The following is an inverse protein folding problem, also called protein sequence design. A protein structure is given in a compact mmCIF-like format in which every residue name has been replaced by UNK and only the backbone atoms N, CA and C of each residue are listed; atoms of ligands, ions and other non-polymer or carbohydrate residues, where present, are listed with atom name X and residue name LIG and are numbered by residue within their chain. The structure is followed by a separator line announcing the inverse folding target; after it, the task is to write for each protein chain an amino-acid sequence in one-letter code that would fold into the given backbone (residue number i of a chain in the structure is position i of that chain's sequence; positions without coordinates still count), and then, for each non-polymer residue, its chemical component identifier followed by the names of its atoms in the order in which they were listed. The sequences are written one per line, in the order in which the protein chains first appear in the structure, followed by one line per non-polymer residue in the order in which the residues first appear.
data_IF_989999930354
#
_entry.id   IF_989999930354
#
_cell.length_a   1.000
_cell.length_b   1.000
_cell.length_c   1.000
_cell.angle_alpha   90.00
_cell.angle_beta   90.00
_cell.angle_gamma   90.00
#
_symmetry.space_group_name_H-M   'P 1'
#
loop_
_entity.id
_entity.type
_entity.pdbx_description
1 polymer ?
#
# COMPACT_ATOMS: atom_id res chain seq x y z
N UNK A 1 -12.30 58.52 -3.49
CA UNK A 1 -11.57 56.84 -3.11
C UNK A 1 -10.19 57.21 -3.68
N UNK A 2 -9.68 56.79 -2.38
CA UNK A 2 -8.34 56.26 -2.51
C UNK A 2 -7.85 55.39 -1.26
N UNK A 3 -7.97 53.95 -1.96
CA UNK A 3 -7.46 52.55 -1.38
C UNK A 3 -6.12 52.54 -0.53
N UNK A 4 -6.56 51.82 0.60
CA UNK A 4 -5.46 52.14 1.57
C UNK A 4 -4.40 50.58 0.70
N UNK A 5 -3.11 51.23 0.89
CA UNK A 5 -2.11 50.20 0.00
C UNK A 5 -1.42 49.39 0.84
N UNK A 6 -2.05 48.30 1.29
CA UNK A 6 -1.38 46.90 1.15
C UNK A 6 0.42 47.00 2.17
N UNK A 7 0.30 47.33 3.42
CA UNK A 7 1.18 47.29 4.53
C UNK A 7 1.50 45.88 5.46
N UNK A 8 0.39 45.13 4.91
CA UNK A 8 0.43 43.67 5.07
C UNK A 8 1.67 42.61 4.78
N UNK A 9 2.57 43.06 4.06
CA UNK A 9 3.54 42.46 3.82
C UNK A 9 5.05 43.34 3.86
N UNK A 10 4.97 44.35 4.57
CA UNK A 10 6.41 44.76 4.93
C UNK A 10 7.25 44.22 6.74
N UNK A 11 7.69 42.94 6.37
CA UNK A 11 8.20 42.14 7.36
C UNK A 11 9.74 42.56 7.09
N UNK A 12 10.19 43.57 7.39
CA UNK A 12 11.49 43.63 7.79
C UNK A 12 12.05 42.78 8.56
N UNK A 13 12.86 42.24 8.26
CA UNK A 13 14.34 41.35 8.40
C UNK A 13 15.02 41.93 8.78
N UNK A 14 15.54 42.57 10.19
CA UNK A 14 16.58 42.84 10.82
C UNK A 14 17.20 42.31 10.47
N UNK A 15 18.45 42.22 10.20
CA UNK A 15 19.60 41.38 9.95
C UNK A 15 20.38 40.81 11.22
N UNK A 16 20.07 42.24 12.26
CA UNK A 16 21.19 41.80 13.54
C UNK A 16 20.30 41.10 14.83
N UNK A 17 18.98 40.73 14.71
CA UNK A 17 18.02 39.85 15.86
C UNK A 17 18.35 38.35 15.27
N UNK A 18 19.01 38.04 14.50
CA UNK A 18 19.26 36.39 14.81
C UNK A 18 20.66 36.04 15.38
N UNK A 19 21.51 37.40 15.36
CA UNK A 19 22.74 36.86 15.60
C UNK A 19 22.51 36.80 17.88
N UNK A 20 21.71 37.80 18.15
CA UNK A 20 21.80 37.43 19.38
C UNK A 20 20.36 36.22 20.14
N UNK A 21 19.94 35.63 19.22
CA UNK A 21 18.52 34.31 19.02
C UNK A 21 19.64 32.86 19.30
N UNK A 22 20.72 33.65 18.67
CA UNK A 22 21.90 32.18 18.19
C UNK A 22 22.68 32.13 19.60
N UNK A 23 22.44 32.77 20.66
CA UNK A 23 23.22 32.91 21.72
C UNK A 23 22.63 32.23 23.23
N UNK A 24 20.79 32.09 23.25
CA UNK A 24 20.54 31.59 23.92
C UNK A 24 20.72 29.93 23.80
N UNK A 25 21.97 29.57 23.87
CA UNK A 25 22.10 27.83 24.77
C UNK A 25 21.40 27.75 25.88
N UNK A 26 20.27 27.68 25.71
CA UNK A 26 18.83 26.76 26.23
C UNK A 26 19.30 25.47 26.41
N UNK A 27 19.79 24.80 27.38
CA UNK A 27 20.47 23.15 27.51
C UNK A 27 19.00 22.70 26.79
N UNK A 28 19.25 21.56 25.90
CA UNK A 28 17.95 20.98 25.14
C UNK A 28 17.33 20.24 26.21
N UNK A 29 16.43 20.39 26.84
CA UNK A 29 15.81 20.06 27.91
C UNK A 29 15.24 18.65 27.47
N UNK A 30 15.95 17.35 27.55
CA UNK A 30 15.74 16.29 27.19
C UNK A 30 14.11 15.75 27.44
N UNK A 31 13.35 16.11 26.46
CA UNK A 31 11.92 15.69 26.55
C UNK A 31 12.07 13.60 27.20
N UNK A 32 12.61 13.20 26.83
CA UNK A 32 12.89 11.79 27.31
C UNK A 32 13.90 11.11 28.17
N UNK A 33 14.51 12.26 28.74
CA UNK A 33 15.37 11.55 29.73
C UNK A 33 16.43 10.67 29.41
N UNK A 34 16.48 10.67 28.42
CA UNK A 34 17.84 9.91 27.67
C UNK A 34 19.37 10.96 27.20
N UNK A 35 19.95 10.30 27.89
CA UNK A 35 21.47 11.26 27.07
C UNK A 35 21.48 10.92 25.59
N UNK A 36 21.85 12.08 25.28
CA UNK A 36 22.79 11.74 23.85
C UNK A 36 22.98 10.71 23.68
N UNK A 37 23.97 9.91 24.25
CA UNK A 37 24.60 8.62 24.05
C UNK A 37 23.91 7.43 23.91
N UNK A 38 22.63 7.37 25.17
CA UNK A 38 21.07 6.55 25.28
C UNK A 38 20.84 6.62 23.82
N UNK A 39 20.82 7.51 23.07
CA UNK A 39 20.08 7.85 22.11
C UNK A 39 20.96 7.48 20.82
N UNK A 40 22.14 8.07 20.57
CA UNK A 40 22.95 6.84 19.50
C UNK A 40 23.11 5.35 19.29
N UNK A 41 23.47 4.94 20.65
CA UNK A 41 23.33 3.76 20.88
C UNK A 41 21.84 2.86 20.55
N UNK A 42 20.80 3.49 20.77
CA UNK A 42 19.64 3.23 20.40
C UNK A 42 19.07 3.15 18.89
N UNK A 43 19.75 4.66 17.93
CA UNK A 43 19.63 4.71 16.98
C UNK A 43 20.68 3.78 16.00
N UNK A 44 22.23 3.53 17.10
CA UNK A 44 23.08 2.50 16.11
C UNK A 44 22.66 0.80 16.16
N UNK A 45 21.58 0.59 17.05
CA UNK A 45 20.65 -0.82 17.27
C UNK A 45 19.43 -0.53 16.20
N UNK A 46 18.80 0.23 16.20
CA UNK A 46 17.49 0.93 15.48
C UNK A 46 17.72 0.62 13.49
N UNK A 47 16.63 -0.73 13.90
CA UNK A 47 16.69 -1.02 12.24
C UNK A 47 14.96 -0.95 11.88
N UNK A 48 14.47 0.40 11.26
CA UNK A 48 13.14 0.08 10.86
C UNK A 48 12.68 -1.06 9.91
N UNK A 49 11.76 -1.38 10.58
CA UNK A 49 10.97 -2.87 9.68
C UNK A 49 10.44 -2.16 8.60
N UNK A 50 10.77 -1.90 7.63
CA UNK A 50 10.37 -1.32 6.36
C UNK A 50 9.97 -2.77 5.35
N UNK A 51 8.78 -2.80 5.12
CA UNK A 51 8.03 -3.50 4.54
C UNK A 51 8.73 -3.27 3.07
N UNK A 52 9.20 -4.08 2.12
CA UNK A 52 10.17 -4.18 1.20
C UNK A 52 9.01 -4.25 0.20
N UNK A 53 7.71 -4.91 0.61
CA UNK A 53 6.93 -5.53 -0.61
C UNK A 53 6.94 -6.80 -0.83
N UNK A 54 6.54 -7.43 -2.00
CA UNK A 54 6.40 -8.73 -2.28
C UNK A 54 5.51 -9.52 -1.31
N UNK A 55 4.75 -9.01 -1.13
CA UNK A 55 3.81 -9.21 -0.38
C UNK A 55 2.55 -10.25 -0.62
N UNK A 56 2.44 -10.17 -2.17
CA UNK A 56 1.74 -11.45 -2.66
C UNK A 56 2.43 -12.50 -2.89
N UNK A 57 3.61 -12.77 -3.49
CA UNK A 57 4.58 -13.69 -3.32
C UNK A 57 4.69 -14.49 -1.73
N UNK A 58 4.96 -13.59 -0.58
CA UNK A 58 5.10 -14.38 0.73
C UNK A 58 3.97 -15.02 0.99
N UNK A 59 2.56 -14.40 0.51
CA UNK A 59 1.51 -15.15 0.37
C UNK A 59 1.42 -16.10 0.21
N UNK A 60 1.79 -16.67 -0.78
CA UNK A 60 1.88 -17.78 -1.78
C UNK A 60 2.85 -18.73 -1.54
N UNK A 61 3.52 -18.23 -0.67
CA UNK A 61 4.79 -19.07 0.27
C UNK A 61 3.87 -19.94 1.56
N UNK A 62 3.45 -18.81 2.01
CA UNK A 62 2.39 -19.03 2.98
C UNK A 62 1.31 -20.19 3.23
N UNK A 63 0.78 -19.72 1.84
CA UNK A 63 -0.47 -20.72 1.25
C UNK A 63 -0.41 -20.88 0.12
N UNK A 64 0.39 -21.78 -0.30
CA UNK A 64 0.72 -22.29 -1.57
C UNK A 64 -0.52 -23.12 -2.50
N UNK A 65 -1.71 -23.21 -1.60
CA UNK A 65 -3.14 -23.10 -2.28
C UNK A 65 -3.66 -22.65 -3.05
N UNK A 66 -2.84 -21.22 -2.66
CA UNK A 66 -3.80 -19.67 -3.04
C UNK A 66 -2.62 -19.31 -4.29
N UNK A 67 -1.35 -20.59 -4.82
CA UNK A 67 -1.10 -20.11 -6.22
C UNK A 67 -1.62 -20.13 -7.54
N UNK A 68 -1.17 -19.70 -8.55
CA UNK A 68 -2.29 -19.86 -9.98
C UNK A 68 -1.60 -20.97 -10.24
N UNK A 69 -3.31 -21.50 -11.40
CA UNK A 69 -2.42 -22.35 -11.79
C UNK A 69 -1.76 -23.26 -13.10
N UNK A 70 -1.07 -21.86 -13.58
CA UNK A 70 -0.29 -21.92 -14.31
C UNK A 70 1.10 -21.59 -14.33
N UNK A 71 1.46 -21.95 -13.04
CA UNK A 71 2.86 -21.58 -12.63
C UNK A 71 3.22 -23.37 -12.43
N UNK A 72 4.38 -23.77 -12.63
CA UNK A 72 4.84 -24.84 -12.89
C UNK A 72 5.52 -24.82 -11.38
N UNK A 73 4.46 -25.60 -10.23
CA UNK A 73 5.11 -25.86 -8.90
C UNK A 73 6.46 -26.52 -8.77
N UNK A 74 7.12 -25.39 -7.89
CA UNK A 74 8.65 -25.47 -7.94
C UNK A 74 9.07 -27.52 -7.07
N UNK A 75 7.94 -27.79 -6.61
CA UNK A 75 7.70 -29.32 -5.97
C UNK A 75 6.97 -30.00 -6.67
N UNK A 76 7.34 -31.05 -7.51
CA UNK A 76 6.21 -31.96 -7.73
C UNK A 76 5.37 -32.61 -7.06
N UNK A 77 4.90 -32.29 -6.06
CA UNK A 77 3.66 -32.29 -5.47
C UNK A 77 1.97 -32.52 -6.30
N UNK A 78 1.76 -32.41 -7.12
CA UNK A 78 0.15 -32.61 -7.28
C UNK A 78 -0.81 -32.67 -6.45
N UNK A 79 -0.77 -31.27 -6.06
CA UNK A 79 -2.43 -31.25 -5.23
C UNK A 79 -3.20 -30.75 -6.18
N UNK A 80 -3.86 -31.63 -6.36
CA UNK A 80 -4.91 -31.91 -6.62
C UNK A 80 -5.64 -32.10 -5.56
N UNK A 81 -6.38 -30.84 -5.39
CA UNK A 81 -7.46 -31.02 -4.13
C UNK A 81 -8.09 -31.90 -4.62
N UNK A 82 -8.66 -33.44 -3.75
CA UNK A 82 -9.27 -34.10 -4.46
C UNK A 82 -10.86 -33.39 -3.83
N UNK A 83 -11.88 -33.63 -4.75
CA UNK A 83 -13.33 -33.15 -4.76
C UNK A 83 -13.49 -33.74 -3.24
N UNK A 84 -14.03 -33.06 -2.51
CA UNK A 84 -13.98 -32.84 -0.82
C UNK A 84 -13.19 -32.64 0.12
N UNK A 85 -12.09 -31.86 -0.37
CA UNK A 85 -11.22 -31.75 0.90
C UNK A 85 -11.86 -30.30 1.88
N UNK A 86 -12.12 -30.75 2.59
CA UNK A 86 -12.60 -29.08 3.69
C UNK A 86 -11.40 -28.18 3.46
N UNK A 87 -12.25 -26.92 3.23
CA UNK A 87 -11.66 -25.14 3.22
C UNK A 87 -10.73 -25.37 4.06
N UNK A 88 -9.58 -24.42 3.72
CA UNK A 88 -8.68 -24.21 4.61
C UNK A 88 -9.12 -23.24 5.06
N UNK A 89 -8.69 -22.89 6.67
CA UNK A 89 -8.61 -21.88 7.81
C UNK A 89 -7.55 -21.18 7.69
N UNK A 90 -7.39 -19.78 6.69
CA UNK A 90 -6.31 -19.34 7.20
C UNK A 90 -6.34 -18.69 8.57
N UNK A 91 -5.12 -18.61 8.95
CA UNK A 91 -4.84 -18.34 10.12
C UNK A 91 -4.68 -16.69 10.18
N UNK A 92 -4.25 -16.04 11.54
CA UNK A 92 -4.81 -14.88 12.05
C UNK A 92 -3.10 -14.04 11.38
N UNK A 93 -2.17 -14.63 10.80
CA UNK A 93 -1.01 -14.27 9.68
C UNK A 93 -1.36 -13.97 8.64
N UNK A 94 -2.10 -15.37 8.32
CA UNK A 94 -2.03 -15.57 6.71
C UNK A 94 -3.00 -14.73 6.37
N UNK A 95 -4.61 -14.26 7.20
CA UNK A 95 -5.26 -12.95 7.12
C UNK A 95 -4.90 -11.29 6.89
N UNK A 96 -3.85 -11.39 8.06
CA UNK A 96 -3.41 -9.96 7.73
C UNK A 96 -2.38 -9.77 6.64
N UNK A 97 -1.50 -10.57 6.08
CA UNK A 97 -0.94 -10.93 5.08
C UNK A 97 -1.70 -11.28 3.82
N UNK A 98 -2.89 -11.56 3.51
CA UNK A 98 -3.90 -11.45 2.68
C UNK A 98 -4.10 -9.89 2.10
N UNK A 99 -4.21 -9.01 3.33
CA UNK A 99 -4.70 -7.84 3.62
C UNK A 99 -3.45 -6.71 2.85
N UNK A 100 -2.68 -7.29 3.01
CA UNK A 100 -1.17 -6.62 2.65
C UNK A 100 -0.98 -6.92 1.34
N UNK A 101 -1.01 -8.24 0.59
CA UNK A 101 -1.27 -8.41 -0.85
C UNK A 101 -2.46 -7.96 -1.06
N UNK A 102 -3.54 -7.58 -0.94
CA UNK A 102 -4.36 -6.68 -1.80
C UNK A 102 -4.27 -5.58 -2.21
N UNK A 103 -3.62 -4.62 -0.86
CA UNK A 103 -3.05 -3.74 -0.62
C UNK A 103 -2.05 -3.56 -2.08
N UNK A 104 -0.89 -3.89 -1.83
CA UNK A 104 -0.40 -4.00 -2.96
C UNK A 104 -0.07 -4.04 -3.91
N UNK A 105 -0.97 -5.15 -4.81
CA UNK A 105 -1.83 -5.35 -5.94
C UNK A 105 -2.64 -4.16 -6.19
N UNK A 106 -3.06 -3.91 -5.78
CA UNK A 106 -4.76 -2.45 -6.11
C UNK A 106 -3.38 -1.41 -6.02
N UNK A 107 -2.24 -1.01 -5.25
CA UNK A 107 -1.66 -0.14 -5.23
C UNK A 107 -0.92 0.12 -6.89
N UNK A 108 -0.53 -1.30 -7.25
CA UNK A 108 0.26 -1.79 -8.08
C UNK A 108 -0.65 -1.75 -9.96
N UNK A 109 -1.93 -1.14 -9.40
CA UNK A 109 -3.04 -1.28 -10.47
C UNK A 109 -2.81 -3.06 -10.98
N UNK A 110 -2.36 -4.21 -10.36
CA UNK A 110 -2.33 -5.54 -10.63
C UNK A 110 -3.93 -6.00 -10.58
N UNK A 111 -4.89 -5.32 -10.79
CA UNK A 111 -6.47 -5.58 -10.89
C UNK A 111 -7.04 -6.83 -11.10
N UNK A 112 -6.08 -7.29 -12.24
CA UNK A 112 -6.24 -8.61 -12.69
C UNK A 112 -5.67 -9.61 -11.61
N UNK A 113 -4.66 -9.66 -11.10
CA UNK A 113 -4.27 -10.56 -10.19
C UNK A 113 -4.94 -10.43 -8.82
N UNK A 114 -5.26 -9.18 -8.53
CA UNK A 114 -6.37 -9.38 -7.18
C UNK A 114 -7.31 -9.92 -7.15
N UNK A 115 -8.31 -9.44 -8.64
CA UNK A 115 -9.11 -10.44 -8.52
C UNK A 115 -9.29 -11.81 -8.52
N UNK A 116 -8.38 -12.32 -9.40
CA UNK A 116 -8.14 -14.04 -9.24
C UNK A 116 -7.84 -13.86 -7.93
N UNK A 117 -6.79 -13.55 -7.52
CA UNK A 117 -6.88 -13.77 -5.82
C UNK A 117 -7.99 -14.12 -5.11
N UNK A 118 -8.82 -12.94 -5.31
CA UNK A 118 -10.10 -13.42 -3.99
C UNK A 118 -11.02 -14.57 -4.85
N UNK A 119 -11.28 -14.76 -5.92
CA UNK A 119 -11.99 -15.87 -6.68
C UNK A 119 -11.37 -17.43 -6.14
N UNK A 120 -10.09 -17.25 -5.94
CA UNK A 120 -8.83 -18.36 -5.60
C UNK A 120 -9.07 -18.55 -4.07
N UNK A 121 -9.06 -17.61 -3.27
CA UNK A 121 -9.50 -17.59 -2.07
C UNK A 121 -10.69 -17.85 -1.45
N UNK A 122 -11.93 -17.76 -2.03
CA UNK A 122 -13.16 -17.92 -2.03
C UNK A 122 -13.86 -19.58 -2.00
N UNK A 123 -12.76 -19.77 -3.11
CA UNK A 123 -13.00 -21.03 -3.37
C UNK A 123 -12.02 -22.33 -2.68
N UNK A 124 -10.81 -22.20 -2.21
CA UNK A 124 -9.72 -22.76 -1.25
C UNK A 124 -10.36 -22.28 0.22
N UNK A 125 -10.56 -21.51 0.42
CA UNK A 125 -10.35 -21.10 2.12
C UNK A 125 -11.97 -20.81 2.65
N UNK A 126 -11.65 -21.22 4.07
CA UNK A 126 -13.31 -20.81 4.58
C UNK A 126 -13.21 -19.34 4.97
N UNK A 127 -14.19 -19.03 4.23
CA UNK A 127 -14.71 -17.84 3.97
C UNK A 127 -15.61 -17.24 5.01
N UNK A 128 -15.93 -16.26 6.21
CA UNK A 128 -16.89 -16.21 7.32
C UNK A 128 -17.82 -15.36 5.94
N UNK A 129 -19.05 -14.73 6.40
CA UNK A 129 -19.90 -14.00 5.56
C UNK A 129 -19.34 -12.56 5.56
N UNK A 130 -18.40 -11.64 6.23
CA UNK A 130 -17.68 -10.95 6.57
C UNK A 130 -16.80 -10.17 5.57
N UNK A 131 -16.15 -11.60 5.55
CA UNK A 131 -14.38 -11.75 4.38
C UNK A 131 -14.97 -11.95 2.97
N UNK A 132 -16.47 -13.02 2.83
CA UNK A 132 -16.61 -12.91 1.60
C UNK A 132 -17.44 -11.98 0.65
N UNK A 133 -17.83 -10.91 1.83
CA UNK A 133 -18.41 -9.88 1.20
C UNK A 133 -17.73 -8.96 0.94
N UNK A 134 -16.08 -8.58 1.91
CA UNK A 134 -15.22 -7.58 1.80
C UNK A 134 -14.61 -8.01 0.68
N UNK A 135 -14.24 -9.27 0.22
CA UNK A 135 -14.15 -10.23 -1.13
C UNK A 135 -14.84 -9.21 -2.18
N UNK A 136 -15.88 -9.54 -1.76
CA UNK A 136 -16.64 -9.58 -3.17
C UNK A 136 -16.76 -7.88 -3.68
N UNK A 137 -16.68 -6.86 -2.63
CA UNK A 137 -16.47 -5.64 -2.76
C UNK A 137 -14.95 -5.16 -3.12
N UNK A 138 -13.95 -5.90 -3.06
CA UNK A 138 -12.79 -5.78 -4.02
C UNK A 138 -12.89 -6.13 -4.79
N UNK A 139 -13.40 -7.18 -5.58
CA UNK A 139 -14.05 -7.84 -6.69
C UNK A 139 -14.37 -6.82 -7.90
N UNK A 140 -15.38 -6.33 -7.15
CA UNK A 140 -16.18 -5.02 -7.78
C UNK A 140 -15.38 -3.61 -8.43
N UNK A 141 -14.82 -3.59 -7.23
CA UNK A 141 -13.70 -2.04 -7.02
C UNK A 141 -12.69 -2.45 -8.14
N UNK A 142 -12.20 -3.39 -8.32
CA UNK A 142 -11.09 -3.92 -9.02
C UNK A 142 -11.39 -3.82 -10.97
N UNK A 143 -12.60 -4.76 -10.68
CA UNK A 143 -13.42 -4.22 -12.46
C UNK A 143 -13.76 -3.18 -12.55
N UNK A 144 -14.37 -2.14 -11.89
CA UNK A 144 -14.74 -1.14 -12.01
C UNK A 144 -13.07 0.00 -12.63
N UNK A 145 -12.25 -0.18 -11.87
CA UNK A 145 -10.96 0.41 -12.14
C UNK A 145 -10.75 -0.27 -13.56
N UNK A 146 -10.45 -1.58 -13.37
CA UNK A 146 -10.20 -2.13 -15.31
C UNK A 146 -11.01 -1.73 -16.32
N UNK A 147 -12.10 -1.67 -16.33
CA UNK A 147 -13.62 -0.83 -16.99
C UNK A 147 -12.76 0.87 -17.66
N UNK A 148 -12.95 1.74 -16.39
CA UNK A 148 -11.71 2.92 -16.62
C UNK A 148 -10.78 2.87 -17.37
N UNK A 149 -9.81 2.54 -16.80
CA UNK A 149 -8.91 2.14 -17.85
C UNK A 149 -8.87 1.70 -19.40
N UNK A 150 -9.72 0.49 -19.62
CA UNK A 150 -9.97 0.52 -21.00
C UNK A 150 -10.89 2.00 -21.71
N UNK A 151 -11.57 2.43 -20.86
CA UNK A 151 -12.32 3.54 -21.26
C UNK A 151 -11.41 4.86 -22.13
N UNK A 152 -9.93 5.20 -20.97
CA UNK A 152 -9.66 6.16 -20.86
C UNK A 152 -8.41 6.01 -22.00
N UNK A 153 -8.48 5.28 -22.77
CA UNK A 153 -6.96 4.59 -24.04
C UNK A 153 -8.10 5.07 -25.35
N UNK A 154 -9.59 4.91 -25.33
CA UNK A 154 -10.37 4.85 -26.19
C UNK A 154 -10.76 6.51 -26.49
N UNK A 155 -10.83 7.57 -25.38
CA UNK A 155 -11.22 8.93 -25.58
C UNK A 155 -10.20 9.66 -26.07
N UNK A 156 -8.46 8.86 -25.88
CA UNK A 156 -7.55 9.63 -25.98
C UNK A 156 -7.66 9.93 -28.10
N UNK A 157 -7.80 8.55 -28.73
CA UNK A 157 -7.57 8.11 -29.72
C UNK A 157 -8.56 8.92 -30.96
N UNK A 158 -9.91 8.96 -30.05
CA UNK A 158 -10.94 9.45 -30.55
C UNK A 158 -10.81 11.08 -30.81
N UNK A 159 -10.02 11.94 -30.36
CA UNK A 159 -9.54 13.29 -30.29
C UNK A 159 -8.39 14.03 -31.30
N UNK A 160 -7.77 12.86 -31.67
CA UNK A 160 -6.77 13.16 -32.61
C UNK A 160 -7.22 13.55 -33.97
N UNK A 161 -8.64 12.34 -33.90
CA UNK A 161 -9.27 12.49 -35.70
C UNK A 161 -9.56 13.28 -36.31
N UNK A 162 -10.43 14.44 -35.46
CA UNK A 162 -11.45 15.22 -35.52
C UNK A 162 -10.57 16.55 -36.15
N UNK A 163 -9.42 16.88 -36.43
CA UNK A 163 -9.25 18.34 -36.68
C UNK A 163 -8.31 18.09 -38.56
N UNK A 164 -8.60 17.20 -39.02
CA UNK A 164 -8.04 16.86 -40.56
C UNK A 164 -9.23 16.67 -41.64
N UNK A 165 -9.91 17.88 -42.18
CA UNK A 165 -11.13 17.97 -43.07
C UNK A 165 -11.63 19.13 -43.40
#
# INVERSE_FOLDING_TARGET
MAEPANELFAIGVDADDYAETAAHDAPSVSRTFQSEADFQAQRAIYSAKIDIGNNYERLLEAVPLLRPANEPPLTAERYIKPQGSPPVRLGKKDVQLFGYAVGELYYDKRYRDLIELCERVNLVCETDGKTAESLRRWTRRCEARLGAQLGEGETTVARTGALGG
#
